data_IF_787443413945
#
_entry.id   IF_787443413945
#
_cell.length_a   1.000
_cell.length_b   1.000
_cell.length_c   1.000
_cell.angle_alpha   90.00
_cell.angle_beta   90.00
_cell.angle_gamma   90.00
#
_symmetry.space_group_name_H-M   'P 1'
#
loop_
_entity.id
_entity.type
_entity.pdbx_description
1 polymer ?
#
# COMPACT_ATOMS: atom_id res chain seq x y z
N UNK A 1 -6.59 21.28 -11.95
CA UNK A 1 -6.00 20.70 -11.35
C UNK A 1 -4.66 20.98 -10.33
N UNK A 2 -5.11 20.47 -9.45
CA UNK A 2 -4.05 20.00 -8.25
C UNK A 2 -3.01 19.42 -8.88
N UNK A 3 -1.78 19.60 -8.62
CA UNK A 3 -0.49 19.06 -8.66
C UNK A 3 -0.37 17.54 -8.09
N UNK A 4 -0.33 16.56 -9.13
CA UNK A 4 -1.01 15.14 -8.44
C UNK A 4 0.37 15.33 -7.30
N UNK A 5 -0.38 14.94 -6.31
CA UNK A 5 0.33 14.65 -5.29
C UNK A 5 1.48 13.51 -4.79
N UNK A 6 2.95 13.90 -4.83
CA UNK A 6 3.78 12.90 -4.88
C UNK A 6 3.73 12.80 -3.44
N UNK A 7 3.79 11.29 -3.41
CA UNK A 7 4.62 10.48 -1.63
C UNK A 7 5.47 9.74 -1.64
N UNK A 8 6.64 10.05 -0.86
CA UNK A 8 7.39 8.93 -0.74
C UNK A 8 6.91 7.37 0.31
N UNK A 9 6.53 6.70 -0.25
CA UNK A 9 6.69 5.50 0.17
C UNK A 9 7.81 4.33 0.36
N UNK A 10 7.67 3.31 1.51
CA UNK A 10 8.41 2.66 1.97
C UNK A 10 8.08 1.26 1.90
N UNK A 11 8.80 0.37 1.02
CA UNK A 11 8.37 -0.87 1.23
C UNK A 11 9.14 -2.11 1.48
N UNK A 12 9.29 -3.09 2.59
CA UNK A 12 10.39 -3.85 3.22
C UNK A 12 9.90 -5.15 2.38
N UNK A 13 10.84 -5.55 1.98
CA UNK A 13 10.68 -7.13 1.88
C UNK A 13 11.63 -7.69 1.84
N UNK A 14 12.51 -9.13 1.51
CA UNK A 14 13.50 -10.05 1.87
C UNK A 14 14.04 -9.56 0.16
N UNK A 15 15.62 -9.41 0.11
CA UNK A 15 16.47 -9.23 -1.14
C UNK A 15 16.43 -10.14 -2.64
N UNK A 16 15.48 -11.06 -2.71
CA UNK A 16 15.39 -11.79 -3.07
C UNK A 16 14.28 -11.03 -4.17
N UNK A 17 13.12 -10.72 -3.01
CA UNK A 17 11.97 -9.69 -3.68
C UNK A 17 12.33 -8.53 -3.84
N UNK A 18 12.97 -7.77 -3.10
CA UNK A 18 13.53 -6.74 -3.73
C UNK A 18 14.32 -6.82 -5.21
N UNK A 19 14.95 -7.28 -5.15
CA UNK A 19 16.07 -7.22 -6.55
C UNK A 19 15.31 -7.81 -7.97
N UNK A 20 13.96 -8.62 -7.76
CA UNK A 20 12.91 -8.94 -8.56
C UNK A 20 12.53 -7.60 -8.55
N UNK A 21 11.70 -6.91 -7.82
CA UNK A 21 11.10 -5.44 -8.09
C UNK A 21 12.22 -4.83 -8.50
N UNK A 22 12.82 -4.47 -8.47
CA UNK A 22 14.02 -3.55 -9.01
C UNK A 22 14.42 -4.14 -10.84
N UNK A 23 14.35 -5.20 -11.32
CA UNK A 23 14.27 -5.88 -12.46
C UNK A 23 13.37 -6.22 -13.17
N UNK A 24 12.11 -5.62 -12.14
CA UNK A 24 10.82 -5.40 -13.04
C UNK A 24 10.21 -4.40 -12.55
N UNK A 25 8.83 -4.98 -12.55
CA UNK A 25 7.34 -3.86 -12.46
C UNK A 25 7.20 -4.82 -10.96
N UNK A 26 6.33 -3.43 -9.10
CA UNK A 26 5.54 -4.19 -8.67
C UNK A 26 4.89 -4.81 -9.21
N UNK A 27 4.85 -5.94 -8.53
CA UNK A 27 3.90 -6.77 -8.35
C UNK A 27 3.11 -7.12 -6.96
N UNK A 28 1.76 -6.39 -7.92
CA UNK A 28 0.41 -6.45 -6.26
C UNK A 28 0.22 -8.42 -5.30
N UNK A 29 0.37 -8.01 -4.27
CA UNK A 29 0.59 -9.38 -3.39
C UNK A 29 -1.18 -9.56 -3.08
N UNK A 30 -1.69 -10.83 -3.55
CA UNK A 30 -2.96 -10.97 -3.38
C UNK A 30 -3.68 -10.75 -2.29
N UNK A 31 -2.78 -10.81 -0.73
CA UNK A 31 -3.42 -10.79 0.65
C UNK A 31 -2.84 -9.46 0.84
N UNK A 32 -3.94 -8.75 1.47
CA UNK A 32 -3.78 -7.27 2.00
C UNK A 32 -4.95 -6.49 2.80
N UNK A 33 -4.54 -6.01 3.46
CA UNK A 33 -5.91 -5.44 4.35
C UNK A 33 -6.73 -4.76 3.95
N UNK A 34 -6.79 -4.42 2.01
CA UNK A 34 -7.09 -3.35 1.29
C UNK A 34 -7.51 -4.27 0.61
N UNK A 35 -7.26 -5.65 0.26
CA UNK A 35 -7.33 -6.20 -0.63
C UNK A 35 -6.42 -6.05 -1.53
N UNK A 36 -6.18 -6.59 -2.95
CA UNK A 36 -5.01 -6.64 -3.85
C UNK A 36 -4.32 -5.40 -4.34
N UNK A 37 -3.32 -5.85 -3.88
CA UNK A 37 -2.57 -4.46 -4.34
C UNK A 37 -0.82 -4.09 -3.73
N UNK A 38 -0.42 -3.05 -3.75
CA UNK A 38 1.21 -2.53 -3.41
C UNK A 38 1.06 -1.83 -2.12
N UNK A 39 1.92 -2.48 -1.09
CA UNK A 39 1.74 -1.86 -0.01
C UNK A 39 3.28 -0.78 0.85
N UNK A 40 2.98 0.24 0.47
CA UNK A 40 3.91 1.22 1.42
C UNK A 40 3.22 1.90 2.47
N UNK A 41 4.64 1.84 3.51
CA UNK A 41 4.61 2.40 4.96
C UNK A 41 4.88 4.41 4.25
N UNK A 42 4.56 5.11 5.37
CA UNK A 42 4.78 6.56 5.60
C UNK A 42 6.43 6.75 5.80
N UNK A 43 6.76 5.31 6.90
CA UNK A 43 8.47 5.61 7.44
C UNK A 43 9.15 4.18 7.72
N UNK A 44 10.00 3.87 7.51
CA UNK A 44 10.84 2.19 7.71
C UNK A 44 10.69 2.19 8.89
N UNK A 45 10.12 2.77 10.13
CA UNK A 45 10.17 2.34 11.32
C UNK A 45 8.74 1.46 11.48
N UNK A 46 7.54 1.64 10.72
CA UNK A 46 6.36 1.38 10.69
C UNK A 46 6.59 -0.26 9.81
N UNK A 47 7.66 -0.35 9.22
CA UNK A 47 8.24 -1.39 8.52
C UNK A 47 9.08 -2.73 8.32
N UNK A 48 9.50 -2.18 9.96
CA UNK A 48 11.07 -3.31 10.16
C UNK A 48 10.38 -4.81 10.19
N UNK A 49 9.40 -4.65 10.91
CA UNK A 49 8.64 -5.84 11.12
C UNK A 49 8.46 -7.22 10.45
N UNK A 50 8.51 -6.75 9.05
CA UNK A 50 8.57 -7.48 8.27
C UNK A 50 9.80 -7.88 7.65
N UNK A 51 10.73 -7.13 7.76
CA UNK A 51 12.27 -7.39 7.46
C UNK A 51 13.21 -8.19 8.95
N UNK A 52 12.44 -8.83 9.83
CA UNK A 52 13.26 -8.89 11.18
C UNK A 52 13.58 -10.39 10.71
N UNK A 53 14.05 -11.33 10.12
CA UNK A 53 14.40 -12.29 10.31
C UNK A 53 15.47 -12.68 9.35
N UNK A 54 15.79 -12.63 8.09
CA UNK A 54 17.25 -12.79 7.38
C UNK A 54 17.50 -11.50 6.73
N UNK A 55 17.29 -10.60 6.79
CA UNK A 55 18.07 -9.79 6.32
C UNK A 55 16.92 -9.08 5.15
N UNK A 56 16.80 -8.14 5.20
CA UNK A 56 15.49 -7.44 4.44
C UNK A 56 15.69 -5.98 3.85
N UNK A 57 15.28 -5.85 3.04
CA UNK A 57 15.96 -4.83 1.58
C UNK A 57 14.18 -3.83 2.04
N UNK A 58 15.33 -2.52 1.51
CA UNK A 58 14.05 -1.37 1.81
C UNK A 58 13.94 -1.02 0.56
N UNK A 59 12.87 -0.98 -0.02
CA UNK A 59 12.30 -0.11 -1.49
C UNK A 59 11.68 1.51 -1.48
N UNK A 60 12.94 2.47 -1.63
CA UNK A 60 11.79 3.77 -1.21
C UNK A 60 11.34 3.85 -2.94
N UNK A 61 10.02 4.24 -2.77
CA UNK A 61 9.18 4.88 -4.05
C UNK A 61 8.64 6.29 -3.65
N UNK A 62 8.71 6.93 -5.51
CA UNK A 62 8.37 8.01 -5.21
C UNK A 62 6.78 7.82 -6.12
N UNK A 63 5.77 7.98 -5.29
CA UNK A 63 4.13 7.31 -5.39
C UNK A 63 3.62 8.75 -5.89
N UNK A 64 3.03 8.38 -7.56
CA UNK A 64 1.83 9.59 -7.55
C UNK A 64 0.26 8.74 -7.44
N UNK A 65 0.19 9.76 -6.53
CA UNK A 65 -1.39 9.40 -5.84
C UNK A 65 -2.49 9.76 -6.46
N UNK A 66 -2.47 10.53 -7.39
CA UNK A 66 -3.65 10.85 -8.29
C UNK A 66 -4.99 11.12 -6.97
N UNK A 67 -5.94 10.45 -6.83
CA UNK A 67 -6.98 10.70 -6.42
C UNK A 67 -6.85 9.68 -5.34
N UNK A 68 -6.95 10.20 -3.65
CA UNK A 68 -6.60 9.32 -2.56
C UNK A 68 -7.92 9.20 -2.07
N UNK A 69 -8.44 7.54 -1.50
CA UNK A 69 -8.92 7.64 -0.29
C UNK A 69 -8.85 7.15 0.60
N UNK A 70 -9.34 7.96 1.76
CA UNK A 70 -8.30 7.54 3.37
C UNK A 70 -9.44 6.85 4.18
N UNK A 71 -8.78 5.97 4.77
CA UNK A 71 -9.88 5.17 5.93
C UNK A 71 -9.10 5.12 7.42
N UNK A 72 -9.30 5.35 7.96
CA UNK A 72 -9.26 5.38 9.54
C UNK A 72 -8.65 3.85 9.85
N UNK A 73 -8.25 3.97 10.54
CA UNK A 73 -7.73 2.57 11.36
C UNK A 73 -9.09 1.68 11.81
N UNK A 74 -9.63 2.18 12.92
CA UNK A 74 -10.82 1.53 13.09
C UNK A 74 -11.90 0.76 12.18
N UNK A 75 -12.09 1.35 10.95
CA UNK A 75 -12.74 0.85 9.45
C UNK A 75 -11.95 -0.25 8.77
N UNK A 76 -10.48 -0.26 8.94
CA UNK A 76 -10.03 -1.66 8.45
C UNK A 76 -10.39 -2.54 9.13
N UNK A 77 -10.29 -2.45 10.58
CA UNK A 77 -9.97 -3.41 11.73
C UNK A 77 -11.26 -3.97 12.46
N UNK A 78 -12.17 -3.32 11.66
CA UNK A 78 -13.54 -3.82 12.58
C UNK A 78 -14.28 -5.04 12.09
N UNK A 79 -14.27 -6.14 12.69
CA UNK A 79 -15.16 -7.39 12.43
C UNK A 79 -16.58 -6.62 11.72
N UNK A 80 -17.15 -6.94 10.76
CA UNK A 80 -18.45 -7.08 9.89
C UNK A 80 -18.68 -5.61 9.42
N UNK A 81 -17.45 -4.85 9.35
CA UNK A 81 -17.63 -3.84 8.10
C UNK A 81 -17.04 -4.00 7.08
N UNK A 82 -16.68 -4.97 6.58
CA UNK A 82 -15.73 -4.73 5.17
C UNK A 82 -16.99 -4.77 4.23
N UNK A 83 -17.87 -4.89 4.05
CA UNK A 83 -19.27 -4.70 2.73
C UNK A 83 -19.45 -3.23 2.88
N UNK A 84 -19.53 -2.53 4.02
CA UNK A 84 -19.46 -0.90 3.96
C UNK A 84 -18.32 -0.80 3.31
N UNK A 85 -17.11 -0.76 3.82
CA UNK A 85 -15.35 -0.95 3.33
C UNK A 85 -15.58 -0.92 2.01
N UNK A 86 -16.09 -1.60 1.50
CA UNK A 86 -15.32 -2.47 0.09
C UNK A 86 -16.81 -1.49 -0.50
N UNK A 87 -17.68 -0.99 -0.54
CA UNK A 87 -18.80 -0.06 -0.99
C UNK A 87 -18.11 1.07 -1.37
N UNK A 88 -17.83 1.89 -0.33
CA UNK A 88 -17.22 3.26 -0.61
C UNK A 88 -16.15 3.05 -1.17
N UNK A 89 -15.43 2.57 -1.23
CA UNK A 89 -14.37 1.59 -2.23
C UNK A 89 -14.34 2.20 -3.54
N UNK A 90 -15.54 1.39 -4.00
CA UNK A 90 -16.06 0.96 -5.15
C UNK A 90 -16.54 2.07 -5.44
N UNK A 91 -17.65 3.21 -5.13
CA UNK A 91 -18.54 4.39 -5.26
C UNK A 91 -16.96 5.88 -5.36
N UNK A 92 -16.38 5.20 -4.41
CA UNK A 92 -14.91 6.36 -5.04
C UNK A 92 -14.30 6.12 -6.32
N UNK A 93 -14.09 4.35 -6.25
CA UNK A 93 -13.32 4.22 -7.94
C UNK A 93 -13.89 4.38 -9.04
N UNK A 94 -15.62 4.25 -8.93
CA UNK A 94 -16.50 4.47 -10.11
C UNK A 94 -17.53 5.53 -10.64
N UNK A 95 -17.46 6.63 -9.40
CA UNK A 95 -18.47 7.82 -9.60
C UNK A 95 -17.68 8.95 -9.11
N UNK A 96 -16.31 8.69 -8.18
CA UNK A 96 -15.85 9.92 -8.01
C UNK A 96 -14.92 11.09 -8.70
N UNK A 97 -15.67 11.89 -9.54
CA UNK A 97 -14.85 12.65 -10.33
C UNK A 97 -13.78 13.73 -9.69
#
# INVERSE_FOLDING_TARGET
>A
MLPEATYIGFHTTIVDYADSIVHSEFRASDKGMLGKGVYCARSIANTIGKAQCEGGACIIAEIRMGKVFEFDKQTIYSTGKSTQRDQQLYHFVRFSE
#
